data_IF_139146636828
#
_entry.id   IF_139146636828
#
_cell.length_a   1.000
_cell.length_b   1.000
_cell.length_c   1.000
_cell.angle_alpha   90.00
_cell.angle_beta   90.00
_cell.angle_gamma   90.00
#
_symmetry.space_group_name_H-M   'P 1'
#
loop_
_entity.id
_entity.type
_entity.pdbx_description
1 polymer ?
#
# COMPACT_ATOMS: atom_id res chain seq x y z
N UNK A 1 -20.55 5.13 -12.70
CA UNK A 1 -22.06 5.12 -13.03
C UNK A 1 -22.59 3.90 -13.36
N UNK A 2 -22.30 3.29 -14.30
CA UNK A 2 -22.27 2.16 -15.27
C UNK A 2 -22.16 0.50 -14.31
N UNK A 3 -21.28 1.20 -13.92
CA UNK A 3 -20.18 -0.45 -12.96
C UNK A 3 -21.40 -0.67 -11.95
N UNK A 4 -21.92 0.46 -10.90
CA UNK A 4 -22.53 0.09 -9.97
C UNK A 4 -24.21 -0.07 -10.42
N UNK A 5 -24.75 0.25 -11.86
CA UNK A 5 -25.89 0.08 -12.44
C UNK A 5 -26.00 -1.39 -12.58
N UNK A 6 -24.85 -2.15 -13.09
CA UNK A 6 -24.70 -3.45 -13.45
C UNK A 6 -24.32 -4.28 -11.98
N UNK A 7 -24.34 -3.71 -11.01
CA UNK A 7 -24.33 -4.13 -9.85
C UNK A 7 -23.10 -4.80 -9.22
N UNK A 8 -22.15 -4.35 -9.34
CA UNK A 8 -20.69 -4.00 -8.99
C UNK A 8 -20.77 -3.53 -7.58
N UNK A 9 -20.69 -4.55 -6.38
CA UNK A 9 -20.50 -4.08 -4.88
C UNK A 9 -19.45 -3.19 -4.36
N UNK A 10 -17.98 -3.75 -4.97
CA UNK A 10 -17.03 -3.21 -5.03
C UNK A 10 -16.32 -2.40 -5.99
N UNK A 11 -16.49 -0.37 -6.07
CA UNK A 11 -15.93 0.03 -6.82
C UNK A 11 -15.14 0.69 -6.12
N UNK A 12 -13.52 1.00 -6.94
CA UNK A 12 -12.43 1.76 -6.29
C UNK A 12 -12.25 2.86 -7.15
N UNK A 13 -11.75 4.01 -6.44
CA UNK A 13 -11.23 4.80 -7.39
C UNK A 13 -9.78 5.63 -6.82
N UNK A 14 -8.98 5.78 -8.03
CA UNK A 14 -7.30 5.85 -7.75
C UNK A 14 -6.84 6.76 -8.16
N UNK A 15 -6.53 7.93 -7.24
CA UNK A 15 -6.31 9.80 -7.63
C UNK A 15 -4.86 9.16 -7.01
N UNK A 16 -3.91 9.88 -8.13
CA UNK A 16 -2.78 10.33 -7.79
C UNK A 16 -2.44 11.59 -7.55
N UNK A 17 -2.05 12.10 -6.31
CA UNK A 17 -1.59 13.62 -6.20
C UNK A 17 -0.03 13.59 -5.39
N UNK A 18 0.31 14.91 -5.01
CA UNK A 18 1.72 15.54 -5.37
C UNK A 18 2.17 15.69 -6.83
N UNK A 19 1.60 16.06 -7.70
CA UNK A 19 1.86 16.57 -9.10
C UNK A 19 2.21 17.75 -8.72
N UNK A 20 2.76 18.45 -10.12
CA UNK A 20 3.15 20.09 -9.97
C UNK A 20 2.39 21.23 -9.73
N UNK A 21 1.95 21.72 -9.01
CA UNK A 21 1.02 22.72 -8.95
C UNK A 21 -0.47 22.24 -8.23
N UNK A 22 0.08 21.09 -7.59
CA UNK A 22 -1.25 20.55 -6.58
C UNK A 22 -1.49 21.26 -5.50
N UNK A 23 -2.50 21.73 -5.32
CA UNK A 23 -2.73 22.46 -3.88
C UNK A 23 -4.40 21.44 -3.21
N UNK A 24 -4.11 21.76 -2.04
CA UNK A 24 -5.20 21.29 -0.87
C UNK A 24 -7.01 21.32 -2.11
N UNK A 25 -6.59 22.57 -2.29
CA UNK A 25 -8.30 23.17 -3.06
C UNK A 25 -8.30 22.44 -4.09
N UNK A 26 -7.22 22.27 -4.86
CA UNK A 26 -7.50 21.21 -6.02
C UNK A 26 -7.85 20.06 -6.28
N UNK A 27 -6.92 19.46 -5.16
CA UNK A 27 -7.21 17.87 -4.71
C UNK A 27 -8.99 17.66 -4.24
N UNK A 28 -9.10 18.45 -3.29
CA UNK A 28 -10.54 18.26 -2.88
C UNK A 28 -11.36 18.24 -3.70
N UNK A 29 -11.38 18.51 -4.87
CA UNK A 29 -11.99 18.84 -6.04
C UNK A 29 -12.49 17.51 -6.83
N UNK A 30 -10.95 17.57 -6.79
CA UNK A 30 -11.17 15.96 -7.20
C UNK A 30 -11.43 14.52 -6.76
N UNK A 31 -11.16 14.47 -5.35
CA UNK A 31 -11.77 13.77 -4.01
C UNK A 31 -13.60 14.06 -4.18
N UNK A 32 -13.99 15.39 -4.24
CA UNK A 32 -14.99 15.38 -4.05
C UNK A 32 -15.64 14.67 -5.73
N UNK A 33 -15.15 14.88 -6.85
CA UNK A 33 -15.67 14.23 -7.58
C UNK A 33 -15.78 13.06 -8.01
N UNK A 34 -14.59 12.00 -6.85
CA UNK A 34 -14.80 10.53 -6.88
C UNK A 34 -16.29 10.32 -5.61
N UNK A 35 -15.89 11.15 -4.50
CA UNK A 35 -17.08 10.86 -3.54
C UNK A 35 -18.61 11.13 -3.91
N UNK A 36 -18.45 11.94 -5.16
CA UNK A 36 -20.25 11.83 -5.72
C UNK A 36 -20.48 11.08 -6.66
N UNK A 37 -19.62 9.68 -7.09
CA UNK A 37 -19.51 8.57 -7.65
C UNK A 37 -19.98 7.65 -6.53
N UNK A 38 -20.47 6.33 -6.61
CA UNK A 38 -20.67 5.26 -5.82
C UNK A 38 -19.54 4.30 -5.42
N UNK A 39 -18.50 4.95 -5.08
CA UNK A 39 -17.83 4.01 -4.72
C UNK A 39 -17.40 3.51 -3.17
N UNK A 40 -16.91 2.89 -3.11
CA UNK A 40 -16.52 2.43 -1.88
C UNK A 40 -15.28 2.09 -1.41
N UNK A 41 -14.34 1.92 -1.81
CA UNK A 41 -13.01 2.41 -1.93
C UNK A 41 -12.18 3.52 -2.89
N UNK A 42 -11.32 3.64 -1.95
CA UNK A 42 -10.40 5.28 -2.35
C UNK A 42 -8.20 4.66 -2.70
N UNK A 43 -8.05 4.65 -3.91
CA UNK A 43 -6.56 4.50 -3.55
C UNK A 43 -5.98 6.17 -3.53
N UNK A 44 -5.23 6.47 -2.60
CA UNK A 44 -4.73 7.83 -3.12
C UNK A 44 -2.96 7.95 -2.83
N UNK A 45 -2.63 8.03 -4.29
CA UNK A 45 -1.07 7.62 -4.12
C UNK A 45 -0.46 8.88 -4.32
N UNK A 46 0.56 9.64 -3.25
CA UNK A 46 2.09 10.36 -3.89
C UNK A 46 2.35 9.61 -5.05
N UNK A 47 2.51 11.02 -6.13
CA UNK A 47 3.52 10.39 -7.00
C UNK A 47 4.36 10.19 -6.80
N UNK A 48 5.32 8.94 -7.54
CA UNK A 48 6.83 8.65 -7.48
C UNK A 48 6.67 8.49 -9.18
N UNK A 49 7.86 8.96 -9.08
CA UNK A 49 8.76 8.65 -10.55
C UNK A 49 10.11 7.58 -10.06
N UNK A 50 10.03 6.93 -11.09
CA UNK A 50 10.74 5.69 -11.35
C UNK A 50 11.90 6.01 -12.34
N UNK A 51 13.01 5.12 -11.60
CA UNK A 51 14.06 5.31 -12.68
C UNK A 51 13.60 4.48 -14.14
N UNK A 52 14.63 5.55 -15.46
CA UNK A 52 14.22 4.36 -16.51
C UNK A 52 12.68 5.23 -17.46
N UNK A 53 11.67 5.34 -16.71
CA UNK A 53 10.56 6.32 -16.90
C UNK A 53 11.04 7.90 -17.27
N UNK A 54 9.84 8.56 -18.69
CA UNK A 54 10.30 9.68 -19.23
C UNK A 54 10.23 11.08 -18.07
N UNK A 55 9.79 10.37 -17.10
CA UNK A 55 9.23 11.49 -15.78
C UNK A 55 10.71 11.98 -15.30
N UNK A 56 11.94 10.94 -15.13
CA UNK A 56 12.77 10.84 -14.27
C UNK A 56 13.67 12.11 -13.78
N UNK A 57 14.38 12.26 -14.96
CA UNK A 57 15.26 13.54 -15.27
C UNK A 57 14.31 15.05 -15.17
N UNK A 58 12.91 14.83 -14.74
CA UNK A 58 12.11 16.06 -14.58
C UNK A 58 11.20 16.07 -13.24
N UNK A 59 12.19 16.36 -11.88
CA UNK A 59 12.12 16.54 -10.58
C UNK A 59 10.87 17.78 -10.64
N UNK A 60 10.45 18.99 -11.40
CA UNK A 60 9.56 19.65 -10.77
C UNK A 60 8.14 19.17 -11.77
N UNK A 61 8.25 17.53 -12.10
CA UNK A 61 6.95 17.16 -12.44
C UNK A 61 6.22 16.85 -10.66
N UNK A 62 6.95 16.61 -9.24
CA UNK A 62 6.61 16.07 -8.22
C UNK A 62 6.65 17.23 -7.42
N UNK A 63 5.75 16.83 -6.49
CA UNK A 63 5.87 17.76 -5.56
C UNK A 63 6.00 16.81 -4.10
N UNK A 64 7.10 17.63 -3.39
CA UNK A 64 7.55 16.81 -2.06
C UNK A 64 6.76 17.62 -0.56
N UNK A 65 5.13 17.03 -0.22
CA UNK A 65 4.74 18.08 0.53
C UNK A 65 4.01 16.99 1.67
N UNK A 66 5.13 16.98 2.49
CA UNK A 66 4.12 16.02 3.48
C UNK A 66 2.82 16.59 4.01
N UNK A 67 2.82 17.42 4.43
CA UNK A 67 1.22 18.61 4.93
C UNK A 67 0.70 18.14 3.85
N UNK A 68 0.76 18.51 2.73
CA UNK A 68 -0.05 18.13 1.94
C UNK A 68 -0.94 16.80 1.91
N UNK A 69 0.02 15.90 2.31
CA UNK A 69 -0.66 14.35 2.16
C UNK A 69 -1.22 13.96 3.65
N UNK A 70 -0.93 14.88 4.80
CA UNK A 70 -1.65 14.65 5.75
C UNK A 70 -3.04 16.06 5.80
N UNK A 71 -3.60 16.55 4.92
CA UNK A 71 -4.52 17.32 4.91
C UNK A 71 -5.41 16.52 3.94
N UNK A 72 -4.72 15.79 2.67
CA UNK A 72 -6.16 14.99 2.01
C UNK A 72 -6.52 14.04 2.82
N UNK A 73 -5.68 13.18 3.71
CA UNK A 73 -5.92 11.97 4.42
C UNK A 73 -7.01 12.68 5.21
N UNK A 74 -6.76 13.44 6.31
CA UNK A 74 -7.34 13.69 6.90
C UNK A 74 -9.30 14.37 6.21
N UNK A 75 -9.17 15.24 5.22
CA UNK A 75 -9.96 14.95 4.02
C UNK A 75 -11.15 13.76 3.98
N UNK A 76 -10.63 12.96 3.31
CA UNK A 76 -10.46 11.43 2.52
C UNK A 76 -11.38 10.78 4.11
N UNK A 77 -10.74 11.25 5.17
CA UNK A 77 -11.59 10.43 6.26
C UNK A 77 -12.74 10.79 6.69
N UNK A 78 -12.34 12.51 6.73
CA UNK A 78 -13.64 13.21 7.21
C UNK A 78 -15.21 13.19 6.10
N UNK A 79 -14.73 12.71 5.12
CA UNK A 79 -15.88 12.19 3.85
C UNK A 79 -16.32 10.76 4.38
N UNK A 80 -15.94 9.90 5.61
CA UNK A 80 -16.49 8.44 5.62
C UNK A 80 -15.75 7.61 4.97
N UNK A 81 -14.27 7.78 4.74
CA UNK A 81 -13.66 6.79 4.75
C UNK A 81 -12.27 6.13 5.36
N UNK A 82 -12.43 5.11 5.81
CA UNK A 82 -11.21 4.69 6.67
C UNK A 82 -9.62 4.71 6.01
N UNK A 83 -8.84 5.04 6.87
CA UNK A 83 -7.69 4.52 6.21
C UNK A 83 -7.22 3.19 6.46
N UNK A 84 -6.97 2.27 5.85
CA UNK A 84 -6.30 0.83 6.48
C UNK A 84 -5.15 0.13 6.33
N UNK A 85 -4.44 0.75 5.36
CA UNK A 85 -3.02 1.29 4.68
C UNK A 85 -2.18 2.05 4.26
N UNK A 86 -1.17 2.40 4.06
CA UNK A 86 -0.98 3.54 3.49
C UNK A 86 -1.40 4.31 2.81
N UNK A 87 -1.89 3.63 1.73
CA UNK A 87 -2.81 4.42 0.36
C UNK A 87 -4.07 4.10 0.06
N UNK A 88 -4.46 3.23 1.06
CA UNK A 88 -6.01 2.84 0.43
C UNK A 88 -6.88 3.22 1.75
N UNK A 89 -8.11 3.31 1.54
CA UNK A 89 -9.28 3.97 2.30
C UNK A 89 -10.33 3.27 1.71
N UNK A 90 -11.18 2.81 2.44
CA UNK A 90 -12.55 2.03 2.06
C UNK A 90 -13.40 2.74 3.52
N UNK A 91 -14.61 2.59 2.60
CA UNK A 91 -15.82 2.91 3.54
C UNK A 91 -16.16 2.10 4.77
N UNK A 92 -15.88 1.21 4.70
CA UNK A 92 -16.55 0.18 5.98
C UNK A 92 -14.96 -0.93 5.70
N UNK A 93 -15.28 -2.01 6.58
CA UNK A 93 -14.42 -3.27 6.80
C UNK A 93 -14.57 -4.58 5.50
N UNK A 94 -15.63 -4.40 4.80
CA UNK A 94 -16.25 -5.09 3.84
C UNK A 94 -15.49 -4.43 2.62
N UNK A 95 -15.73 -3.17 2.44
CA UNK A 95 -14.58 -2.64 0.92
C UNK A 95 -13.69 -2.51 1.33
N UNK A 96 -12.88 -3.23 2.38
CA UNK A 96 -10.93 -3.25 2.36
C UNK A 96 -10.40 -4.31 1.15
N UNK A 97 -9.97 -4.13 0.49
CA UNK A 97 -9.22 -4.60 -0.89
C UNK A 97 -8.39 -5.81 0.19
N UNK A 98 -9.11 -7.01 0.32
CA UNK A 98 -8.98 -7.77 0.68
C UNK A 98 -7.18 -8.35 -0.32
N UNK A 99 -7.30 -8.51 -1.83
CA UNK A 99 -5.87 -8.70 -2.40
C UNK A 99 -4.78 -8.09 -1.97
N UNK A 100 -5.30 -7.00 -1.35
CA UNK A 100 -3.64 -5.82 -0.89
C UNK A 100 -3.55 -6.41 0.65
N UNK A 101 -4.91 -5.97 1.19
CA UNK A 101 -4.65 -7.25 2.55
C UNK A 101 -3.98 -8.05 2.68
N UNK A 102 -3.60 -9.29 1.44
CA UNK A 102 -2.74 -10.37 1.72
C UNK A 102 -1.88 -9.94 1.64
N UNK A 103 -1.39 -9.19 0.85
CA UNK A 103 0.15 -8.31 0.74
C UNK A 103 1.06 -8.32 2.02
N UNK A 104 -0.09 -7.04 2.58
CA UNK A 104 0.35 -6.52 3.92
C UNK A 104 0.58 -7.68 4.98
N UNK A 105 -0.43 -8.62 4.75
CA UNK A 105 -0.38 -10.03 5.89
C UNK A 105 0.86 -10.78 5.22
N UNK A 106 1.76 -10.14 4.70
CA UNK A 106 2.97 -11.36 3.77
C UNK A 106 2.28 -12.77 3.54
N UNK A 107 0.79 -12.81 3.15
CA UNK A 107 0.69 -14.52 2.63
C UNK A 107 1.16 -14.94 1.02
N UNK A 108 1.07 -15.59 0.54
CA UNK A 108 1.66 -16.32 -0.59
C UNK A 108 0.54 -15.82 -1.56
N UNK A 109 0.90 -15.59 -2.65
CA UNK A 109 0.50 -14.97 -3.78
C UNK A 109 0.60 -15.96 -5.23
N UNK A 110 0.30 -16.17 -5.88
CA UNK A 110 0.43 -16.44 -7.70
C UNK A 110 0.68 -15.45 -8.37
N UNK A 111 1.57 -15.04 -8.99
CA UNK A 111 1.94 -14.33 -10.46
C UNK A 111 1.17 -14.66 -11.50
N UNK A 112 0.76 -14.38 -12.35
CA UNK A 112 -0.12 -15.14 -13.62
C UNK A 112 0.45 -13.81 -14.25
N UNK A 113 1.28 -14.49 -15.61
CA UNK A 113 1.52 -13.14 -16.71
C UNK A 113 2.66 -12.54 -16.70
N UNK A 114 3.31 -11.90 -18.25
CA UNK A 114 4.87 -11.85 -17.78
C UNK A 114 4.95 -10.79 -17.11
N UNK A 115 6.09 -10.69 -16.19
CA UNK A 115 6.49 -9.99 -14.93
C UNK A 115 5.86 -10.08 -14.17
N UNK A 116 5.06 -10.98 -14.15
CA UNK A 116 3.78 -10.92 -12.65
C UNK A 116 5.03 -11.81 -11.54
N UNK A 117 5.61 -10.98 -10.75
CA UNK A 117 6.04 -12.07 -9.55
C UNK A 117 5.20 -12.66 -8.68
N UNK A 118 5.74 -14.02 -8.39
CA UNK A 118 4.76 -14.71 -7.36
C UNK A 118 5.40 -15.02 -6.03
N UNK A 119 4.75 -15.31 -4.75
CA UNK A 119 5.46 -16.09 -3.45
C UNK A 119 5.07 -16.99 -3.22
N UNK A 120 5.88 -18.13 -2.88
CA UNK A 120 4.74 -19.68 -2.52
C UNK A 120 6.31 -20.13 -1.74
N UNK A 121 6.00 -20.87 -0.44
CA UNK A 121 6.60 -21.18 0.19
C UNK A 121 7.93 -21.16 0.34
N UNK A 122 8.23 -19.81 0.72
CA UNK A 122 9.23 -19.00 1.04
C UNK A 122 10.20 -18.78 -0.58
N UNK A 123 9.23 -18.96 -1.45
CA UNK A 123 10.57 -18.83 -2.62
C UNK A 123 9.46 -17.34 -3.39
N UNK A 124 10.36 -16.63 -4.07
CA UNK A 124 10.55 -15.62 -4.89
C UNK A 124 9.99 -16.05 -6.60
N UNK A 125 9.53 -16.42 -7.75
CA UNK A 125 9.57 -16.70 -8.97
C UNK A 125 9.63 -15.78 -9.74
N UNK A 126 10.21 -15.24 -10.69
CA UNK A 126 9.67 -13.95 -11.72
C UNK A 126 9.58 -14.34 -12.90
N UNK A 127 8.78 -14.56 -13.45
CA UNK A 127 8.73 -14.72 -15.12
C UNK A 127 9.13 -13.58 -15.93
N UNK A 128 9.64 -14.23 -17.11
CA UNK A 128 9.74 -12.95 -18.07
C UNK A 128 9.31 -12.23 -18.04
N UNK A 129 9.59 -10.80 -18.31
CA UNK A 129 9.09 -9.81 -18.50
C UNK A 129 8.89 -9.53 -20.26
N UNK A 130 9.14 -9.70 -21.04
CA UNK A 130 8.83 -10.51 -22.05
C UNK A 130 7.72 -11.01 -22.48
N UNK A 131 6.67 -10.26 -22.79
CA UNK A 131 5.24 -11.36 -23.55
C UNK A 131 5.80 -12.30 -24.36
N UNK A 132 6.32 -12.14 -25.24
CA UNK A 132 6.57 -12.86 -26.63
C UNK A 132 7.45 -14.21 -25.50
N UNK A 133 8.23 -14.05 -24.94
CA UNK A 133 9.14 -15.17 -24.26
C UNK A 133 8.29 -16.06 -23.23
N UNK A 134 7.42 -14.91 -22.90
CA UNK A 134 6.36 -15.69 -22.01
C UNK A 134 5.68 -16.27 -22.37
N UNK A 135 4.79 -16.34 -23.56
CA UNK A 135 4.33 -17.07 -24.09
C UNK A 135 4.54 -18.05 -24.70
N UNK A 136 5.73 -18.29 -24.86
CA UNK A 136 6.58 -19.56 -25.29
C UNK A 136 6.84 -20.69 -24.00
N UNK A 137 7.15 -19.89 -23.12
CA UNK A 137 7.63 -20.57 -21.59
C UNK A 137 7.30 -19.90 -20.82
N UNK A 138 6.30 -19.83 -20.53
CA UNK A 138 5.14 -19.71 -19.02
C UNK A 138 5.72 -20.23 -17.89
N UNK A 139 6.29 -21.38 -17.79
CA UNK A 139 6.55 -21.54 -16.52
C UNK A 139 8.11 -21.34 -16.12
N UNK A 140 8.96 -21.02 -16.78
CA UNK A 140 10.65 -20.30 -17.10
C UNK A 140 10.30 -19.35 -16.24
N UNK A 141 11.46 -19.39 -14.99
CA UNK A 141 10.98 -17.70 -14.10
C UNK A 141 13.04 -18.51 -13.06
N UNK A 142 12.68 -17.48 -12.60
CA UNK A 142 14.07 -16.94 -11.77
C UNK A 142 13.44 -17.17 -10.88
N UNK A 143 14.30 -17.69 -10.00
CA UNK A 143 13.83 -18.22 -8.45
C UNK A 143 14.60 -18.01 -7.31
N UNK A 144 14.13 -17.35 -6.20
CA UNK A 144 15.05 -16.69 -5.44
C UNK A 144 14.60 -17.56 -4.02
N UNK A 145 15.00 -17.97 -2.98
CA UNK A 145 15.07 -18.09 -1.99
C UNK A 145 15.05 -17.15 -1.22
N UNK A 146 13.54 -17.34 -0.07
CA UNK A 146 13.62 -16.46 1.18
C UNK A 146 14.02 -16.01 2.24
N UNK A 147 15.42 -15.91 3.10
CA UNK A 147 15.55 -16.55 4.60
C UNK A 147 14.65 -16.24 5.21
N UNK A 148 14.50 -16.79 6.42
CA UNK A 148 13.83 -16.26 7.70
C UNK A 148 14.10 -14.92 8.34
N UNK A 149 15.24 -14.44 8.02
CA UNK A 149 15.11 -13.29 8.39
C UNK A 149 14.30 -12.01 7.52
N UNK A 150 14.64 -12.68 5.89
CA UNK A 150 14.44 -11.27 5.36
C UNK A 150 12.81 -11.73 5.33
N UNK A 151 12.05 -12.27 5.77
CA UNK A 151 10.51 -12.74 5.88
C UNK A 151 10.27 -12.06 7.35
N UNK A 152 10.96 -12.52 7.85
CA UNK A 152 11.00 -11.46 9.21
C UNK A 152 10.81 -9.55 9.21
N UNK A 153 11.75 -9.53 8.30
CA UNK A 153 12.03 -8.18 8.12
C UNK A 153 10.91 -7.75 7.19
N UNK A 154 10.45 -8.05 5.67
CA UNK A 154 9.20 -8.15 5.26
C UNK A 154 7.99 -8.31 6.37
N UNK A 155 7.78 -8.78 7.03
CA UNK A 155 6.87 -9.13 7.78
C UNK A 155 6.56 -7.42 8.93
N UNK A 156 7.64 -7.42 9.47
CA UNK A 156 7.79 -6.05 9.98
C UNK A 156 7.47 -4.60 9.73
N UNK A 157 8.04 -4.41 8.20
CA UNK A 157 7.71 -3.50 7.04
C UNK A 157 6.34 -3.36 7.05
N UNK A 158 5.78 -4.70 6.53
CA UNK A 158 4.57 -4.68 6.31
C UNK A 158 3.08 -4.56 6.76
N UNK A 159 3.74 -5.11 8.07
CA UNK A 159 2.99 -5.11 9.31
C UNK A 159 2.70 -3.32 9.62
N UNK A 160 3.58 -2.96 9.42
CA UNK A 160 3.91 -1.21 10.11
C UNK A 160 2.57 -0.40 9.26
N UNK A 161 2.87 -0.98 7.77
CA UNK A 161 2.15 -0.10 6.59
C UNK A 161 0.63 -0.36 6.72
N UNK A 162 -0.01 -1.15 7.81
CA UNK A 162 -1.37 -1.62 7.55
C UNK A 162 -1.86 -1.38 8.99
N UNK A 163 -3.39 -1.63 9.15
CA UNK A 163 -3.89 -2.00 10.18
C UNK A 163 -3.86 -3.58 10.84
N UNK A 164 -2.80 -3.99 10.00
CA UNK A 164 -2.51 -5.30 10.35
C UNK A 164 -1.70 -5.30 11.31
N UNK A 165 -0.81 -4.12 11.91
CA UNK A 165 0.12 -4.30 12.60
C UNK A 165 1.25 -5.56 12.78
N UNK A 166 2.02 -5.46 13.50
CA UNK A 166 3.24 -6.68 13.51
C UNK A 166 3.01 -7.26 14.87
N UNK A 167 3.38 -8.67 14.81
CA UNK A 167 3.30 -9.72 15.72
C UNK A 167 4.65 -9.35 16.71
N UNK A 168 4.23 -9.18 18.34
CA UNK A 168 5.01 -8.95 19.43
C UNK A 168 6.60 -10.07 19.26
N UNK A 169 5.82 -11.34 19.22
CA UNK A 169 6.73 -12.34 18.87
C UNK A 169 7.23 -12.29 18.14
N UNK A 170 7.80 -11.64 16.89
CA UNK A 170 8.75 -11.40 15.89
C UNK A 170 9.99 -10.88 16.21
N UNK A 171 9.88 -9.95 17.52
CA UNK A 171 10.89 -9.36 18.01
C UNK A 171 11.79 -9.52 19.30
N UNK A 172 12.86 -9.85 19.34
CA UNK A 172 13.73 -9.94 19.96
C UNK A 172 13.51 -9.29 21.72
N UNK A 173 14.02 -9.33 22.85
CA UNK A 173 14.31 -8.28 23.87
C UNK A 173 14.80 -7.01 23.43
N UNK A 174 15.72 -7.33 22.79
CA UNK A 174 17.12 -6.23 21.99
C UNK A 174 16.06 -5.05 21.03
N UNK A 175 15.73 -5.77 19.99
CA UNK A 175 14.30 -4.90 19.02
C UNK A 175 13.42 -4.54 20.22
N UNK A 176 13.03 -5.18 21.03
CA UNK A 176 11.68 -5.15 21.88
C UNK A 176 12.18 -3.26 22.76
N UNK A 177 13.05 -3.26 23.25
CA UNK A 177 13.37 -2.13 23.52
C UNK A 177 13.54 -0.87 22.62
N UNK A 178 13.64 -1.03 21.47
CA UNK A 178 13.47 0.27 20.58
C UNK A 178 12.27 -0.20 19.83
N UNK A 179 11.33 -0.83 20.25
CA UNK A 179 9.86 -0.59 20.17
C UNK A 179 9.31 -0.27 21.22
N UNK A 180 9.35 -0.03 22.63
CA UNK A 180 9.05 0.42 23.83
C UNK A 180 9.64 2.28 24.00
N UNK A 181 10.66 2.37 23.10
CA UNK A 181 11.23 3.39 22.96
C UNK A 181 10.43 4.30 21.55
N UNK A 182 9.50 3.80 20.89
CA UNK A 182 8.81 3.96 19.72
C UNK A 182 7.50 4.03 20.63
N UNK A 183 6.68 3.97 21.22
CA UNK A 183 5.96 3.82 21.77
C UNK A 183 5.97 4.86 23.20
N UNK A 184 6.78 4.92 23.60
CA UNK A 184 7.13 6.18 24.79
C UNK A 184 6.57 7.94 24.00
N UNK A 185 7.37 7.54 22.52
CA UNK A 185 7.96 8.36 21.72
C UNK A 185 6.19 9.01 21.02
N UNK A 186 5.36 8.22 21.18
CA UNK A 186 4.57 8.10 20.52
C UNK A 186 4.48 7.64 19.23
N UNK A 187 5.02 7.05 18.53
CA UNK A 187 5.16 6.66 17.02
C UNK A 187 3.93 5.83 16.98
N UNK A 188 4.71 4.51 18.07
CA UNK A 188 3.95 2.87 17.96
C UNK A 188 2.88 2.84 18.94
N UNK A 189 1.83 2.06 19.20
CA UNK A 189 0.92 1.11 20.35
C UNK A 189 0.94 0.23 20.08
N UNK A 190 0.68 -0.83 21.25
CA UNK A 190 0.50 -2.11 21.23
C UNK A 190 -0.85 -2.08 22.07
N UNK A 191 -1.29 -3.14 21.06
CA UNK A 191 -2.57 -3.93 21.54
C UNK A 191 -2.88 -5.54 21.48
N UNK A 192 -3.42 -6.37 22.07
CA UNK A 192 -3.83 -7.63 22.01
C UNK A 192 -2.27 -8.48 20.92
N UNK A 193 -1.08 -8.03 21.98
CA UNK A 193 -0.20 -8.85 21.31
C UNK A 193 0.36 -8.36 20.40
N UNK A 194 -0.11 -7.14 19.30
CA UNK A 194 0.22 -6.93 17.90
C UNK A 194 1.10 -5.32 18.27
N UNK A 195 1.95 -4.87 17.73
CA UNK A 195 2.63 -3.39 17.33
C UNK A 195 1.91 -2.82 16.43
N UNK A 196 1.66 -1.79 16.12
CA UNK A 196 0.52 -0.85 15.29
C UNK A 196 1.48 0.46 15.18
N UNK A 197 1.75 1.26 13.69
CA UNK A 197 2.38 2.40 13.70
C UNK A 197 0.67 3.57 14.08
N UNK A 198 1.56 4.10 14.81
CA UNK A 198 -0.38 5.27 14.71
C UNK A 198 -0.30 6.54 13.46
N UNK A 199 1.02 6.35 12.43
CA UNK A 199 0.88 6.90 11.50
C UNK A 199 1.76 6.40 10.28
N UNK A 200 0.60 6.16 9.17
CA UNK A 200 1.00 4.99 8.22
C UNK A 200 2.26 6.41 7.10
N UNK A 201 1.94 7.72 7.43
CA UNK A 201 3.04 7.84 6.57
C UNK A 201 4.13 8.34 6.86
N UNK A 202 4.84 8.26 8.17
CA UNK A 202 6.10 7.34 8.74
C UNK A 202 6.41 6.28 8.50
N UNK A 203 6.24 5.47 7.77
CA UNK A 203 6.12 4.01 7.29
C UNK A 203 7.41 4.40 6.36
N UNK A 204 7.38 5.23 5.83
CA UNK A 204 8.58 5.10 4.33
C UNK A 204 10.09 5.35 4.91
#
# INVERSE_FOLDING_TARGET
QNANEIGFKGINCDIIYGVQNDTLESMKKDFDMAFSLPITHLSAYSLTIEEGTKFFDRSSVKIDDEELSYEIFDYINNKGFHQYEISNFAKNKVSESKHNYGYWQHKEYLGVGAGAVGYVKNQRYYPSKGIEEYIKNPLINEREDISLDDIKTEKILLGFRSLNGVEKSLFDEKEMKKVDDLIEGDKLYMENERIFNKNFLLSD
#
